data_IF_154793111563
#
_entry.id   IF_154793111563
#
_cell.length_a   1.000
_cell.length_b   1.000
_cell.length_c   1.000
_cell.angle_alpha   90.00
_cell.angle_beta   90.00
_cell.angle_gamma   90.00
#
_symmetry.space_group_name_H-M   'P 1'
#
loop_
_entity.id
_entity.type
_entity.pdbx_description
1 polymer ?
#
# COMPACT_ATOMS: atom_id res chain seq x y z
N UNK A 1 20.41 15.21 -3.76
CA UNK A 1 19.62 14.67 -3.31
C UNK A 1 19.35 13.44 -3.81
N UNK A 2 19.12 12.50 -3.38
CA UNK A 2 18.58 11.06 -4.10
C UNK A 2 17.14 10.76 -3.77
N UNK A 3 15.86 11.14 -3.89
CA UNK A 3 14.87 11.05 -4.28
C UNK A 3 14.25 9.57 -4.19
N UNK A 4 15.12 8.50 -4.26
CA UNK A 4 14.77 7.40 -4.27
C UNK A 4 14.48 6.90 -2.52
N UNK A 5 13.19 6.35 -2.90
CA UNK A 5 12.61 5.19 -1.28
C UNK A 5 13.92 4.14 -0.91
N UNK A 6 14.03 3.89 0.23
CA UNK A 6 14.64 2.86 0.33
C UNK A 6 14.14 1.32 0.27
N UNK A 7 15.25 0.33 0.24
CA UNK A 7 14.12 -0.95 0.04
C UNK A 7 13.27 -1.43 0.86
N UNK A 8 13.55 -1.49 2.27
CA UNK A 8 12.50 -1.85 3.39
C UNK A 8 11.18 -0.70 3.20
N UNK A 9 10.97 0.40 2.79
CA UNK A 9 9.79 1.17 2.61
C UNK A 9 9.31 0.72 1.07
N UNK A 10 10.55 0.46 -0.07
CA UNK A 10 9.77 -0.68 -1.05
C UNK A 10 9.11 -1.72 -0.38
N UNK A 11 9.64 -2.39 0.16
CA UNK A 11 9.06 -3.58 0.56
C UNK A 11 7.41 -3.39 1.15
N UNK A 12 7.35 -2.32 1.65
CA UNK A 12 6.11 -2.53 2.75
C UNK A 12 5.29 -2.24 1.87
N UNK A 13 5.39 -1.15 0.80
CA UNK A 13 4.82 -0.71 -0.66
C UNK A 13 4.15 -1.81 -1.04
N UNK A 14 4.92 -2.69 -1.53
CA UNK A 14 4.84 -3.81 -2.38
C UNK A 14 3.84 -4.58 -1.57
N UNK A 15 3.71 -4.75 -0.21
CA UNK A 15 3.03 -5.84 0.21
C UNK A 15 1.30 -5.01 0.39
N UNK A 16 1.64 -4.07 0.56
CA UNK A 16 0.32 -3.35 -0.04
C UNK A 16 -0.52 -3.17 -0.85
N UNK A 17 0.34 -2.95 -2.21
CA UNK A 17 0.09 -3.54 -3.17
C UNK A 17 -0.80 -4.58 -3.39
N UNK A 18 0.48 -6.10 -3.18
CA UNK A 18 -0.45 -7.21 -3.09
C UNK A 18 -2.00 -7.32 -2.58
N UNK A 19 -1.90 -6.84 -1.51
CA UNK A 19 -3.37 -6.72 -0.64
C UNK A 19 -4.08 -5.68 -1.64
N UNK A 20 -4.29 -4.45 -2.04
CA UNK A 20 -4.83 -3.62 -2.86
C UNK A 20 -5.27 -4.48 -4.19
N UNK A 21 -4.31 -4.93 -5.08
CA UNK A 21 -4.76 -6.35 -5.64
C UNK A 21 -5.68 -7.66 -5.25
N UNK A 22 -5.55 -8.16 -4.16
CA UNK A 22 -6.24 -9.27 -3.95
C UNK A 22 -7.85 -8.89 -3.34
N UNK A 23 -7.91 -7.69 -3.07
CA UNK A 23 -9.20 -6.91 -2.06
C UNK A 23 -9.58 -6.07 -3.49
N UNK A 24 -9.27 -5.77 -4.27
CA UNK A 24 -10.17 -4.84 -5.38
C UNK A 24 -10.31 -5.83 -6.51
N UNK A 25 -9.63 -6.88 -6.61
CA UNK A 25 -10.02 -7.64 -8.07
C UNK A 25 -10.08 -8.85 -7.89
N UNK A 26 -9.70 -9.57 -6.77
CA UNK A 26 -10.19 -10.98 -6.13
C UNK A 26 -10.77 -10.94 -5.26
N UNK A 27 -11.45 -10.00 -4.31
CA UNK A 27 -12.47 -9.88 -3.69
C UNK A 27 -12.09 -11.30 -2.55
N UNK A 28 -11.08 -11.44 -1.97
CA UNK A 28 -10.51 -12.12 -1.13
C UNK A 28 -9.85 -11.74 0.27
N UNK A 29 -10.62 -10.36 0.56
CA UNK A 29 -10.19 -9.98 1.55
C UNK A 29 -10.75 -9.71 2.45
N UNK A 30 -10.72 -10.13 4.13
CA UNK A 30 -12.15 -10.14 4.37
C UNK A 30 -12.24 -9.00 4.85
N UNK A 31 -13.92 -8.39 4.57
CA UNK A 31 -14.34 -7.20 5.44
C UNK A 31 -14.19 -6.67 6.59
N UNK A 32 -13.75 -5.38 6.92
CA UNK A 32 -13.53 -5.23 8.06
C UNK A 32 -14.35 -3.71 8.31
N UNK A 33 -14.91 -3.19 9.07
CA UNK A 33 -15.48 -1.99 9.73
C UNK A 33 -16.29 -1.68 8.62
N UNK A 34 -17.53 -2.98 8.28
CA UNK A 34 -18.28 -2.25 7.87
C UNK A 34 -17.73 -1.99 5.92
N UNK A 35 -16.43 -2.03 5.67
CA UNK A 35 -15.64 -1.56 4.67
C UNK A 35 -15.64 -3.34 3.26
N UNK A 36 -16.07 -3.46 2.22
CA UNK A 36 -16.15 -4.28 1.42
C UNK A 36 -14.70 -4.54 0.66
N UNK A 37 -14.28 -6.02 0.56
CA UNK A 37 -13.04 -6.32 0.36
C UNK A 37 -12.78 -5.29 -0.90
N UNK A 38 -13.65 -4.52 -2.04
CA UNK A 38 -12.86 -3.78 -2.94
C UNK A 38 -12.48 -2.52 -2.33
N UNK A 39 -13.49 -2.25 -1.73
CA UNK A 39 -12.85 -0.61 -0.96
C UNK A 39 -11.85 -0.69 0.02
N UNK A 40 -11.37 -1.54 0.63
CA UNK A 40 -10.03 -2.43 1.31
C UNK A 40 -8.93 -1.76 0.39
N UNK A 41 -9.14 -2.94 -0.57
CA UNK A 41 -8.21 -2.59 -1.95
C UNK A 41 -7.64 -1.31 -2.29
N UNK A 42 -9.15 -0.93 -2.66
CA UNK A 42 -8.17 0.31 -3.10
C UNK A 42 -7.69 1.33 -1.98
N UNK A 43 -8.07 1.51 -1.19
CA UNK A 43 -7.37 2.09 -0.05
C UNK A 43 -6.02 1.49 0.64
N UNK A 44 -5.71 0.14 -0.02
CA UNK A 44 -3.84 -0.43 0.29
C UNK A 44 -3.53 0.71 -1.00
N UNK A 45 -3.71 0.75 -2.29
CA UNK A 45 -3.35 1.64 -3.05
C UNK A 45 -2.67 2.59 -3.14
N UNK A 46 -3.26 3.59 -2.36
CA UNK A 46 -3.56 4.78 -1.72
C UNK A 46 -2.59 4.67 -0.43
N UNK A 47 -2.53 3.90 0.34
CA UNK A 47 -1.61 3.99 1.58
C UNK A 47 0.10 3.80 0.56
N UNK A 48 0.25 2.42 -0.15
CA UNK A 48 1.23 1.95 -0.97
C UNK A 48 2.38 3.60 -1.34
N UNK A 49 1.01 4.36 -2.07
CA UNK A 49 1.50 4.98 -2.87
C UNK A 49 1.83 6.13 -1.76
N UNK A 50 1.21 6.82 -0.58
CA UNK A 50 1.60 7.72 0.40
C UNK A 50 2.86 6.91 1.53
N UNK A 51 3.38 6.01 1.53
CA UNK A 51 4.45 4.85 1.87
C UNK A 51 5.43 5.82 0.97
N UNK A 52 5.52 5.42 -0.06
CA UNK A 52 6.56 5.84 -0.99
C UNK A 52 6.87 7.03 -1.21
N UNK A 53 6.20 8.06 -0.67
CA UNK A 53 6.08 9.38 -1.12
C UNK A 53 6.51 9.55 0.51
N UNK A 54 6.16 9.56 1.46
CA UNK A 54 7.07 9.43 2.69
C UNK A 54 8.46 8.86 2.76
N UNK A 55 8.72 8.03 1.62
CA UNK A 55 9.84 7.28 1.98
C UNK A 55 10.89 8.33 0.98
N UNK A 56 10.38 8.64 0.40
CA UNK A 56 11.57 9.66 -0.58
C UNK A 56 11.49 10.82 0.13
N UNK A 57 10.80 11.61 1.08
CA UNK A 57 11.45 12.92 2.07
C UNK A 57 11.55 12.54 3.05
N UNK A 58 11.33 11.53 3.77
CA UNK A 58 11.89 11.22 5.05
C UNK A 58 13.11 10.36 4.98
N UNK A 59 13.59 9.71 4.16
CA UNK A 59 14.49 8.98 3.76
C UNK A 59 14.41 7.40 4.55
N UNK A 60 13.17 7.22 4.38
CA UNK A 60 12.73 6.67 5.50
C UNK A 60 13.06 5.13 5.16
N UNK A 61 13.10 4.71 6.64
CA UNK A 61 13.30 3.25 7.05
C UNK A 61 14.88 2.87 6.27
#
# INVERSE_FOLDING_TARGET
>A
MNFAPRMPTIIVALVFVLIGLLGTFGGVVPSLAGMSSEAIGAWSFVVAAIVLFAGMIFQGI
#
